data_IF_956951427638
#
_entry.id   IF_956951427638
#
_cell.length_a   1.000
_cell.length_b   1.000
_cell.length_c   1.000
_cell.angle_alpha   90.00
_cell.angle_beta   90.00
_cell.angle_gamma   90.00
#
_symmetry.space_group_name_H-M   'P 1'
#
loop_
_entity.id
_entity.type
_entity.pdbx_description
1 polymer ?
#
# COMPACT_ATOMS: atom_id res chain seq x y z
N UNK A 1 -14.94 -25.72 -3.54
CA UNK A 1 -14.44 -24.74 -4.46
C UNK A 1 -15.78 -23.82 -5.19
N UNK A 2 -16.23 -22.91 -4.75
CA UNK A 2 -17.20 -22.31 -5.74
C UNK A 2 -16.10 -21.51 -7.12
N UNK A 3 -16.42 -22.01 -7.77
CA UNK A 3 -15.33 -21.39 -9.12
C UNK A 3 -16.80 -20.24 -9.78
N UNK A 4 -16.40 -19.25 -9.97
CA UNK A 4 -17.25 -18.02 -10.39
C UNK A 4 -16.32 -17.51 -11.85
N UNK A 5 -18.47 -17.56 -12.66
CA UNK A 5 -17.80 -17.85 -14.20
C UNK A 5 -18.74 -16.36 -14.32
N UNK A 6 -18.00 -15.62 -15.76
CA UNK A 6 -18.92 -15.02 -16.50
C UNK A 6 -20.07 -15.74 -17.30
N UNK A 7 -21.54 -15.27 -17.50
CA UNK A 7 -22.60 -15.51 -18.33
C UNK A 7 -23.26 -14.87 -18.86
N UNK A 8 -24.00 -14.50 -20.19
CA UNK A 8 -24.96 -13.88 -20.46
C UNK A 8 -25.71 -13.13 -19.72
N UNK A 9 -26.26 -13.67 -18.37
CA UNK A 9 -26.91 -12.84 -17.38
C UNK A 9 -26.17 -12.44 -16.06
N UNK A 10 -24.76 -12.47 -16.53
CA UNK A 10 -23.63 -11.87 -15.36
C UNK A 10 -22.90 -12.90 -14.88
N UNK A 11 -22.66 -12.08 -13.96
CA UNK A 11 -21.87 -13.26 -12.87
C UNK A 11 -22.61 -14.37 -12.24
N UNK A 12 -21.90 -15.24 -11.86
CA UNK A 12 -22.19 -16.55 -11.62
C UNK A 12 -21.35 -17.72 -10.90
N UNK A 13 -22.07 -18.26 -10.34
CA UNK A 13 -21.10 -19.51 -9.72
C UNK A 13 -21.05 -21.05 -10.29
N UNK A 14 -20.24 -21.94 -10.76
CA UNK A 14 -20.44 -22.85 -10.94
C UNK A 14 -21.03 -23.90 -9.64
N UNK A 15 -21.68 -24.74 -9.68
CA UNK A 15 -22.07 -26.07 -9.00
C UNK A 15 -21.26 -27.02 -8.52
N UNK A 16 -20.88 -27.68 -7.73
CA UNK A 16 -19.52 -28.58 -7.79
C UNK A 16 -20.69 -29.76 -7.41
N UNK A 17 -20.67 -30.43 -8.33
CA UNK A 17 -20.86 -31.92 -8.03
C UNK A 17 -22.91 -32.10 -8.76
N UNK A 18 -23.45 -31.14 -10.02
CA UNK A 18 -24.76 -31.71 -9.60
C UNK A 18 -24.92 -32.38 -10.93
N UNK A 19 -25.70 -33.45 -11.00
CA UNK A 19 -25.92 -34.33 -12.28
C UNK A 19 -26.15 -33.66 -13.41
N UNK A 20 -25.52 -33.32 -14.55
CA UNK A 20 -26.10 -32.65 -15.54
C UNK A 20 -27.11 -33.40 -16.19
N UNK A 21 -28.17 -32.66 -16.73
CA UNK A 21 -29.03 -33.78 -17.98
C UNK A 21 -28.23 -34.07 -18.75
N UNK A 22 -27.24 -33.20 -19.37
CA UNK A 22 -27.01 -33.85 -20.67
C UNK A 22 -25.35 -33.07 -20.60
N UNK A 23 -24.15 -33.89 -21.34
CA UNK A 23 -23.09 -33.68 -21.42
C UNK A 23 -22.75 -32.24 -21.85
N UNK A 24 -23.60 -31.25 -22.83
CA UNK A 24 -24.04 -30.02 -23.35
C UNK A 24 -24.02 -28.86 -22.42
N UNK A 25 -24.48 -29.17 -20.98
CA UNK A 25 -24.79 -28.25 -20.01
C UNK A 25 -24.21 -28.59 -19.01
N UNK A 26 -24.23 -27.36 -18.25
CA UNK A 26 -23.95 -27.31 -16.53
C UNK A 26 -24.23 -26.09 -15.80
N UNK A 27 -24.45 -26.81 -14.45
CA UNK A 27 -25.26 -25.90 -13.50
C UNK A 27 -24.61 -24.71 -12.94
N UNK A 28 -25.41 -23.92 -12.92
CA UNK A 28 -24.92 -22.33 -12.45
C UNK A 28 -25.57 -22.00 -11.61
N UNK A 29 -25.22 -21.20 -10.55
CA UNK A 29 -26.16 -20.22 -9.79
C UNK A 29 -25.92 -19.18 -9.78
N UNK A 30 -27.08 -18.35 -9.79
CA UNK A 30 -27.04 -17.11 -10.22
C UNK A 30 -27.29 -16.16 -9.13
N UNK A 31 -27.33 -14.67 -8.81
CA UNK A 31 -27.92 -14.00 -7.68
C UNK A 31 -29.20 -14.35 -7.63
N UNK A 32 -30.38 -14.76 -8.30
CA UNK A 32 -31.39 -14.47 -8.51
C UNK A 32 -32.23 -16.09 -8.83
N UNK A 33 -31.15 -17.01 -9.01
CA UNK A 33 -31.97 -18.37 -8.71
C UNK A 33 -30.91 -19.83 -9.00
N UNK A 34 -31.31 -20.78 -9.92
CA UNK A 34 -30.20 -21.88 -10.27
C UNK A 34 -30.41 -21.85 -11.90
N UNK A 35 -29.89 -22.13 -12.65
CA UNK A 35 -30.50 -22.72 -14.13
C UNK A 35 -29.22 -23.49 -14.63
N UNK A 36 -29.58 -24.32 -15.87
CA UNK A 36 -28.35 -24.97 -16.39
C UNK A 36 -28.15 -24.27 -17.27
N UNK A 37 -26.70 -23.83 -17.67
CA UNK A 37 -26.52 -23.02 -19.16
C UNK A 37 -25.90 -24.32 -19.93
N UNK A 38 -25.67 -23.97 -21.32
CA UNK A 38 -24.63 -24.23 -22.31
C UNK A 38 -22.99 -24.09 -22.05
N UNK A 39 -22.07 -25.19 -21.73
CA UNK A 39 -20.98 -24.98 -21.06
C UNK A 39 -20.43 -23.90 -22.26
N UNK A 40 -20.33 -23.46 -23.58
CA UNK A 40 -20.05 -22.40 -24.15
C UNK A 40 -20.77 -21.13 -23.91
N UNK A 41 -21.52 -21.26 -23.15
CA UNK A 41 -21.91 -19.94 -22.40
C UNK A 41 -21.50 -19.47 -21.41
N UNK A 42 -21.15 -20.37 -20.43
CA UNK A 42 -20.11 -20.32 -18.66
C UNK A 42 -18.47 -19.94 -19.18
N UNK A 43 -18.15 -18.90 -19.05
CA UNK A 43 -16.21 -18.50 -19.10
C UNK A 43 -16.01 -18.48 -17.59
N UNK A 44 -14.96 -19.04 -17.29
CA UNK A 44 -14.26 -19.16 -16.25
C UNK A 44 -13.26 -17.61 -16.23
N UNK A 45 -13.37 -16.53 -17.67
CA UNK A 45 -12.80 -15.50 -17.80
C UNK A 45 -13.94 -14.56 -17.78
N UNK A 46 -13.21 -13.55 -18.05
CA UNK A 46 -14.10 -12.02 -18.36
C UNK A 46 -12.72 -10.71 -18.71
N UNK A 47 -13.32 -10.31 -19.72
CA UNK A 47 -12.59 -8.69 -20.09
C UNK A 47 -13.51 -7.82 -19.32
N UNK A 48 -13.00 -7.48 -18.37
CA UNK A 48 -13.16 -6.23 -17.57
C UNK A 48 -12.65 -4.93 -18.61
N UNK A 49 -13.91 -3.69 -19.23
CA UNK A 49 -13.35 -2.47 -19.04
C UNK A 49 -13.06 -1.95 -18.00
N UNK A 50 -11.64 -1.52 -18.54
CA UNK A 50 -10.97 -0.62 -16.98
C UNK A 50 -10.88 0.82 -17.34
N UNK A 51 -11.28 1.74 -15.73
CA UNK A 51 -10.94 3.16 -16.21
C UNK A 51 -10.01 3.61 -15.30
N UNK A 52 -8.78 3.62 -15.43
CA UNK A 52 -7.26 4.54 -15.18
C UNK A 52 -7.60 6.16 -14.64
N UNK A 53 -7.23 5.96 -13.45
CA UNK A 53 -7.61 7.78 -13.02
C UNK A 53 -6.23 7.91 -12.82
N UNK A 54 -5.08 8.28 -13.61
CA UNK A 54 -3.98 9.44 -12.94
C UNK A 54 -4.03 10.66 -13.47
N UNK A 55 -3.06 11.52 -13.97
CA UNK A 55 -2.81 12.68 -14.72
C UNK A 55 -3.72 12.94 -15.83
N UNK A 56 -3.85 11.75 -16.69
CA UNK A 56 -4.74 11.57 -17.71
C UNK A 56 -5.51 10.32 -17.37
N UNK A 57 -6.70 10.27 -17.77
CA UNK A 57 -7.92 9.16 -17.63
C UNK A 57 -7.47 8.23 -19.07
N UNK A 58 -7.75 6.85 -18.93
CA UNK A 58 -6.46 5.77 -19.32
C UNK A 58 -7.70 5.08 -19.80
N UNK A 59 -8.05 4.30 -20.78
CA UNK A 59 -9.44 3.29 -20.86
C UNK A 59 -8.52 1.84 -21.42
N UNK A 60 -8.81 0.81 -20.89
CA UNK A 60 -8.21 -0.66 -21.65
C UNK A 60 -8.98 -1.39 -20.97
N UNK A 61 -8.77 -2.81 -21.73
CA UNK A 61 -9.56 -3.89 -21.60
C UNK A 61 -8.43 -5.01 -21.14
N UNK A 62 -9.09 -5.62 -19.67
CA UNK A 62 -8.50 -6.58 -18.62
C UNK A 62 -8.52 -7.90 -18.74
N UNK A 63 -8.37 -8.76 -19.53
CA UNK A 63 -9.15 -10.56 -19.61
C UNK A 63 -8.34 -11.21 -18.32
N UNK A 64 -8.76 -11.62 -17.28
CA UNK A 64 -8.45 -12.01 -15.86
C UNK A 64 -9.65 -13.09 -15.57
N UNK A 65 -8.91 -14.39 -15.15
CA UNK A 65 -9.61 -15.43 -14.55
C UNK A 65 -10.37 -14.58 -13.35
N UNK A 66 -11.83 -15.08 -12.92
CA UNK A 66 -12.99 -14.85 -12.31
C UNK A 66 -12.13 -15.67 -10.70
N UNK A 67 -11.48 -16.06 -10.62
CA UNK A 67 -10.95 -16.79 -9.40
C UNK A 67 -9.31 -15.92 -9.01
N UNK A 68 -9.24 -15.20 -9.97
CA UNK A 68 -7.57 -14.52 -9.62
C UNK A 68 -7.68 -13.83 -8.90
N UNK A 69 -5.67 -14.10 -8.01
CA UNK A 69 -5.82 -12.96 -7.30
C UNK A 69 -5.34 -11.67 -7.36
N UNK A 70 -5.52 -10.81 -6.56
CA UNK A 70 -5.39 -9.35 -6.84
C UNK A 70 -4.11 -9.07 -7.36
N UNK A 71 -2.89 -9.93 -7.17
CA UNK A 71 -1.56 -9.50 -7.34
C UNK A 71 -2.11 -10.27 -9.22
N UNK A 72 -2.31 -11.52 -9.29
CA UNK A 72 -2.68 -11.50 -10.48
C UNK A 72 -3.33 -10.46 -11.57
N UNK A 73 -4.50 -9.48 -11.04
CA UNK A 73 -5.51 -8.91 -12.07
C UNK A 73 -4.29 -7.02 -11.73
N UNK A 74 -3.27 -6.91 -11.20
CA UNK A 74 -2.63 -6.12 -11.02
C UNK A 74 -1.58 -6.26 -11.84
N UNK A 75 -0.64 -7.51 -12.33
CA UNK A 75 -0.03 -7.86 -12.86
C UNK A 75 -0.86 -7.60 -14.75
N UNK A 76 -1.69 -7.96 -14.73
CA UNK A 76 -2.69 -7.63 -15.79
C UNK A 76 -2.99 -6.31 -16.47
N UNK A 77 -3.63 -5.48 -15.13
CA UNK A 77 -3.43 -3.95 -15.35
C UNK A 77 -2.17 -3.44 -16.07
N UNK A 78 -1.05 -3.54 -14.96
CA UNK A 78 0.07 -3.13 -15.21
C UNK A 78 0.80 -3.64 -17.06
N UNK A 79 0.24 -4.54 -17.48
CA UNK A 79 0.49 -5.19 -18.51
C UNK A 79 -0.25 -4.04 -19.81
N UNK A 80 -1.50 -4.63 -19.02
CA UNK A 80 -2.50 -3.83 -20.20
C UNK A 80 -1.85 -1.77 -20.10
N UNK A 81 -0.99 -1.24 -19.17
CA UNK A 81 -0.94 -0.50 -19.21
C UNK A 81 0.16 0.20 -19.97
N UNK A 82 1.36 -0.76 -20.00
CA UNK A 82 2.52 -0.82 -20.49
C UNK A 82 4.04 0.05 -19.83
N UNK A 83 3.58 0.09 -18.70
CA UNK A 83 4.59 0.77 -17.81
C UNK A 83 5.36 0.24 -16.70
N UNK A 84 6.23 0.58 -16.05
CA UNK A 84 6.74 0.01 -14.60
C UNK A 84 5.87 0.39 -13.68
N UNK A 85 5.11 -0.13 -13.14
CA UNK A 85 4.40 0.27 -11.65
C UNK A 85 4.64 -0.97 -10.35
N UNK A 86 4.89 -0.34 -9.41
CA UNK A 86 4.54 -1.36 -8.39
C UNK A 86 3.08 -1.40 -8.21
N UNK A 87 3.02 -3.04 -8.15
CA UNK A 87 1.49 -3.48 -7.46
C UNK A 87 0.87 -2.80 -6.61
N UNK A 88 1.31 -2.82 -5.42
CA UNK A 88 0.99 -2.18 -4.12
C UNK A 88 0.78 -0.32 -4.43
N UNK A 89 0.60 0.26 -5.44
CA UNK A 89 0.30 1.69 -5.79
C UNK A 89 -0.98 0.90 -6.61
N UNK A 90 -1.34 0.04 -6.99
CA UNK A 90 -2.41 -0.43 -7.56
C UNK A 90 -3.86 -0.59 -6.79
N UNK A 91 -4.51 0.42 -6.59
CA UNK A 91 -6.16 -0.36 -6.12
C UNK A 91 -7.27 -0.34 -7.00
N UNK A 92 -7.79 -1.49 -7.00
CA UNK A 92 -9.34 -1.74 -8.26
C UNK A 92 -10.22 -1.26 -7.54
N UNK A 93 -10.98 -0.49 -8.06
CA UNK A 93 -12.63 -0.76 -7.71
C UNK A 93 -13.34 -1.29 -8.58
N UNK A 94 -14.42 -1.99 -7.81
CA UNK A 94 -15.91 -2.00 -8.63
C UNK A 94 -16.97 -1.75 -8.20
N UNK A 95 -17.39 -0.65 -9.26
CA UNK A 95 -18.44 0.05 -9.12
C UNK A 95 -20.04 -0.99 -8.69
N UNK A 96 -20.72 -0.32 -7.83
CA UNK A 96 -22.16 -1.30 -7.23
C UNK A 96 -22.88 -0.39 -7.03
N UNK A 97 -24.32 -0.72 -7.69
CA UNK A 97 -25.54 -0.45 -6.95
C UNK A 97 -25.45 0.09 -5.44
N UNK A 98 -25.59 1.25 -5.61
CA UNK A 98 -25.26 2.08 -4.20
C UNK A 98 -23.88 1.63 -3.64
N UNK A 99 -22.67 1.82 -4.31
CA UNK A 99 -21.35 1.93 -3.49
C UNK A 99 -20.24 1.60 -4.91
N UNK A 100 -19.03 1.62 -3.86
CA UNK A 100 -18.28 1.06 -4.39
C UNK A 100 -17.40 -0.32 -3.66
N UNK A 101 -16.83 -1.14 -4.63
CA UNK A 101 -16.54 -2.38 -3.95
C UNK A 101 -15.00 -2.33 -3.91
N UNK A 102 -13.56 -2.14 -3.32
CA UNK A 102 -12.67 -1.81 -3.22
C UNK A 102 -12.01 -3.35 -3.18
N UNK A 103 -11.31 -4.17 -4.16
CA UNK A 103 -10.76 -5.02 -4.27
C UNK A 103 -9.97 -5.54 -3.42
N UNK A 104 -9.48 -6.16 -2.57
CA UNK A 104 -8.82 -6.93 -1.08
C UNK A 104 -7.68 -7.51 -1.53
N UNK A 105 -6.87 -8.25 -1.16
CA UNK A 105 -5.79 -9.26 -1.22
C UNK A 105 -6.66 -10.27 -0.36
N UNK A 106 -8.08 -10.98 -0.99
CA UNK A 106 -8.57 -11.83 -0.98
C UNK A 106 -8.26 -13.05 -2.01
N UNK A 107 -7.60 -14.22 -1.68
CA UNK A 107 -7.46 -15.44 -2.56
C UNK A 107 -8.82 -16.05 -2.51
N UNK A 108 -9.51 -16.52 -3.60
CA UNK A 108 -9.87 -15.54 -4.90
C UNK A 108 -9.84 -14.46 -4.61
N UNK A 109 -10.20 -13.23 -5.42
CA UNK A 109 -10.92 -11.65 -5.53
C UNK A 109 -12.32 -12.08 -6.05
N UNK A 110 -12.71 -11.56 -4.69
CA UNK A 110 -14.43 -11.29 -4.74
C UNK A 110 -14.63 -9.83 -5.86
N UNK A 111 -15.18 -10.57 -7.19
CA UNK A 111 -15.91 -10.03 -7.99
C UNK A 111 -17.32 -9.63 -7.28
N UNK A 112 -18.06 -8.15 -7.47
CA UNK A 112 -19.50 -8.58 -7.50
C UNK A 112 -20.43 -8.25 -8.74
N UNK A 113 -19.49 -8.22 -9.61
CA UNK A 113 -20.30 -7.65 -11.05
C UNK A 113 -19.40 -8.40 -12.26
N UNK A 114 -19.79 -7.64 -13.60
CA UNK A 114 -18.79 -7.74 -14.72
C UNK A 114 -19.05 -6.34 -15.02
N UNK A 115 -19.28 -5.50 -14.85
CA UNK A 115 -19.63 -3.89 -15.12
C UNK A 115 -17.51 -3.70 -15.04
N UNK A 116 -17.22 -2.88 -15.60
CA UNK A 116 -16.32 -1.96 -15.65
C UNK A 116 -15.53 -1.59 -14.39
N UNK A 117 -13.99 -1.80 -14.42
CA UNK A 117 -13.25 -1.74 -13.38
C UNK A 117 -13.05 -0.38 -13.15
N UNK A 118 -12.60 0.02 -12.08
CA UNK A 118 -11.80 1.91 -12.02
C UNK A 118 -10.58 1.24 -10.82
N UNK A 119 -9.62 1.51 -11.87
CA UNK A 119 -7.99 1.66 -11.19
C UNK A 119 -7.86 2.77 -11.02
N UNK A 120 -7.41 2.91 -9.60
CA UNK A 120 -6.27 4.19 -8.95
C UNK A 120 -4.92 3.39 -8.75
N UNK A 121 -4.16 4.54 -9.40
CA UNK A 121 -2.56 4.28 -8.81
C UNK A 121 -2.10 5.21 -8.00
N UNK A 122 -1.82 5.28 -7.19
CA UNK A 122 -1.36 6.12 -5.71
C UNK A 122 -0.04 6.34 -6.05
N UNK A 123 0.42 7.37 -6.37
CA UNK A 123 2.07 7.62 -6.61
C UNK A 123 2.44 7.43 -5.27
N UNK A 124 4.01 7.66 -5.64
CA UNK A 124 5.06 7.49 -4.60
C UNK A 124 5.16 8.32 -3.36
N UNK A 125 5.42 8.13 -2.14
CA UNK A 125 5.28 9.53 -1.20
C UNK A 125 6.76 10.86 -2.01
N UNK A 126 6.67 11.52 -2.24
CA UNK A 126 7.41 12.66 -2.42
C UNK A 126 7.90 13.43 -1.90
N UNK A 127 9.19 13.19 -1.15
CA UNK A 127 10.28 14.07 -0.57
C UNK A 127 9.94 15.33 -0.86
N UNK A 128 10.05 16.81 -0.27
CA UNK A 128 9.54 18.29 -0.04
C UNK A 128 11.50 18.91 0.21
N UNK A 129 11.16 19.35 1.39
CA UNK A 129 12.17 19.95 1.90
C UNK A 129 13.14 19.15 2.92
N UNK A 130 14.45 18.76 2.77
CA UNK A 130 15.16 17.83 3.08
C UNK A 130 16.57 18.31 3.59
N UNK A 131 16.84 18.39 4.84
CA UNK A 131 18.15 18.92 5.79
C UNK A 131 19.33 18.37 4.75
N UNK A 132 20.77 19.24 4.41
CA UNK A 132 21.51 19.10 3.82
C UNK A 132 22.56 17.75 3.84
N UNK A 133 22.40 17.37 5.05
CA UNK A 133 23.15 16.28 5.37
C UNK A 133 22.30 15.12 5.21
N UNK A 134 20.69 15.12 4.41
CA UNK A 134 20.41 13.50 3.94
C UNK A 134 20.69 13.70 2.52
N UNK A 135 21.15 12.56 2.40
CA UNK A 135 20.80 12.19 0.71
C UNK A 135 19.78 11.41 0.21
N UNK A 136 19.39 11.32 -1.24
CA UNK A 136 18.34 10.65 -1.59
C UNK A 136 19.42 9.91 -2.72
N UNK A 137 19.42 8.43 -2.16
CA UNK A 137 19.75 6.99 -3.06
C UNK A 137 18.24 6.35 -3.26
N UNK A 138 18.72 5.51 -4.06
CA UNK A 138 17.90 4.87 -5.07
C UNK A 138 18.27 3.06 -4.95
N UNK A 139 17.39 2.28 -4.21
CA UNK A 139 17.48 0.90 -3.97
C UNK A 139 16.70 0.31 -5.24
N UNK A 140 17.59 -0.81 -5.84
CA UNK A 140 16.40 -1.77 -6.41
C UNK A 140 15.58 -2.43 -5.36
N UNK A 141 14.19 -2.09 -5.95
CA UNK A 141 12.55 -3.14 -5.30
C UNK A 141 13.01 -4.79 -5.38
N UNK A 142 13.95 -5.13 -4.57
CA UNK A 142 13.28 -6.88 -4.72
C UNK A 142 12.08 -7.46 -3.88
N UNK A 143 11.75 -8.57 -4.06
CA UNK A 143 10.36 -8.73 -3.61
C UNK A 143 10.10 -9.07 -2.04
N UNK A 144 11.39 -9.36 -1.52
CA UNK A 144 11.80 -10.02 -0.43
C UNK A 144 11.44 -8.11 0.40
N UNK A 145 11.34 -7.15 -0.20
CA UNK A 145 11.37 -5.98 0.49
C UNK A 145 9.83 -5.31 0.88
N UNK A 146 8.58 -6.41 0.62
CA UNK A 146 7.52 -6.08 0.67
C UNK A 146 6.89 -6.98 1.47
N UNK A 147 7.23 -8.26 1.58
CA UNK A 147 6.86 -8.93 2.79
C UNK A 147 7.37 -9.09 4.09
N UNK A 148 6.96 -8.77 5.61
CA UNK A 148 7.82 -8.92 6.97
C UNK A 148 8.34 -9.99 6.32
N UNK A 149 10.02 -10.14 6.71
CA UNK A 149 10.54 -11.40 6.35
C UNK A 149 11.14 -11.68 7.44
N UNK A 150 10.76 -12.90 8.75
CA UNK A 150 11.72 -13.81 9.22
C UNK A 150 12.64 -13.86 8.42
N UNK A 151 13.87 -13.80 9.44
CA UNK A 151 15.31 -14.34 8.41
C UNK A 151 15.16 -15.48 7.43
N UNK A 152 15.86 -15.24 6.47
CA UNK A 152 16.62 -16.49 5.68
C UNK A 152 17.69 -15.14 4.77
N UNK A 153 19.09 -15.77 4.34
CA UNK A 153 19.66 -15.23 3.66
C UNK A 153 19.86 -15.09 1.86
N UNK A 154 20.83 -14.43 1.08
CA UNK A 154 20.80 -14.09 -0.41
C UNK A 154 21.14 -14.86 -0.86
N UNK A 155 20.74 -15.02 -2.25
CA UNK A 155 21.20 -15.80 -2.88
C UNK A 155 20.53 -14.91 -4.34
N UNK A 156 21.88 -14.61 -5.24
CA UNK A 156 21.79 -13.46 -6.15
C UNK A 156 20.95 -13.90 -7.52
N UNK A 157 20.09 -13.45 -8.22
CA UNK A 157 19.87 -13.89 -9.65
C UNK A 157 19.76 -12.61 -10.36
N UNK A 158 20.56 -11.77 -11.52
CA UNK A 158 20.29 -11.00 -11.95
C UNK A 158 19.56 -11.14 -13.76
N UNK A 159 18.97 -10.59 -13.82
CA UNK A 159 17.92 -10.50 -14.59
C UNK A 159 17.48 -9.26 -15.17
N UNK A 160 18.03 -8.70 -15.95
CA UNK A 160 17.72 -7.03 -15.98
C UNK A 160 16.17 -7.04 -16.90
N UNK A 161 15.17 -7.20 -15.71
CA UNK A 161 14.11 -6.67 -16.38
C UNK A 161 14.11 -5.24 -16.02
N UNK A 162 13.43 -3.98 -16.41
CA UNK A 162 13.39 -2.52 -15.98
C UNK A 162 13.07 -2.36 -14.34
N UNK A 163 13.87 -2.71 -13.63
CA UNK A 163 14.05 -3.08 -12.22
C UNK A 163 13.26 -1.31 -11.74
N UNK A 164 12.15 -1.34 -10.85
CA UNK A 164 11.53 -0.10 -10.13
C UNK A 164 12.52 0.11 -8.86
N UNK A 165 12.67 1.26 -8.63
CA UNK A 165 13.51 1.41 -7.77
C UNK A 165 12.50 2.13 -6.49
N UNK A 166 12.87 1.82 -5.63
CA UNK A 166 12.36 2.59 -4.36
C UNK A 166 13.30 3.45 -4.00
N UNK A 167 12.90 4.94 -3.51
CA UNK A 167 13.52 6.11 -2.42
C UNK A 167 14.03 5.68 -1.15
N UNK A 168 15.72 5.49 -0.69
CA UNK A 168 16.35 5.29 0.32
C UNK A 168 16.68 6.60 0.59
N UNK A 169 16.67 6.92 2.10
CA UNK A 169 17.39 8.73 2.93
C UNK A 169 18.28 7.64 3.61
N UNK A 170 19.50 8.41 2.92
CA UNK A 170 21.23 8.01 4.19
C UNK A 170 21.31 9.60 4.80
N UNK A 171 21.84 9.38 6.07
CA UNK A 171 22.39 10.59 6.66
C UNK A 171 23.46 10.49 6.29
N UNK A 172 24.88 11.24 6.02
CA UNK A 172 26.14 11.36 5.00
C UNK A 172 26.72 12.68 6.00
N UNK A 173 26.24 13.20 7.13
CA UNK A 173 26.76 14.23 7.58
C UNK A 173 26.09 14.59 9.24
N UNK A 174 27.21 14.37 10.18
CA UNK A 174 26.85 14.55 11.64
C UNK A 174 25.64 15.95 11.51
N UNK A 175 24.94 15.44 12.68
CA UNK A 175 24.30 16.81 12.96
C UNK A 175 22.41 15.70 12.95
N UNK A 176 21.43 17.17 13.76
CA UNK A 176 19.85 16.78 13.58
C UNK A 176 19.55 16.91 12.34
N UNK A 177 18.71 16.20 11.63
CA UNK A 177 18.01 16.29 10.33
C UNK A 177 16.91 16.12 10.09
N UNK A 178 15.93 16.35 9.52
CA UNK A 178 14.62 16.74 9.15
C UNK A 178 14.32 16.43 7.37
N UNK A 179 13.18 15.63 7.39
CA UNK A 179 12.79 15.89 6.03
C UNK A 179 10.90 16.06 5.86
N UNK A 180 10.28 16.66 5.18
CA UNK A 180 8.95 17.11 5.26
C UNK A 180 8.86 16.46 3.35
N UNK A 181 7.42 15.59 3.66
CA UNK A 181 7.34 15.44 2.31
C UNK A 181 6.24 16.53 1.58
N UNK A 182 6.36 16.42 0.29
CA UNK A 182 6.31 17.57 -0.82
C UNK A 182 4.58 17.59 -0.65
N UNK A 183 3.85 16.79 -0.25
CA UNK A 183 2.18 16.63 -0.38
C UNK A 183 1.22 16.87 0.64
N UNK A 184 0.73 17.69 1.09
CA UNK A 184 0.18 17.74 2.03
C UNK A 184 -0.91 16.77 2.40
N UNK A 185 -1.27 16.36 4.15
CA UNK A 185 -2.16 15.41 3.89
C UNK A 185 -3.48 16.46 4.32
N UNK A 186 -4.61 16.25 3.18
CA UNK A 186 -5.60 17.42 3.20
C UNK A 186 -7.28 16.74 3.37
N UNK A 187 -7.19 15.58 3.66
CA UNK A 187 -8.44 14.56 4.05
C UNK A 187 -8.86 13.05 3.39
N UNK A 188 -9.38 12.43 4.08
CA UNK A 188 -9.42 10.87 3.82
C UNK A 188 -8.06 10.56 4.90
N UNK A 189 -7.73 9.16 4.63
CA UNK A 189 -7.09 8.61 5.39
C UNK A 189 -5.93 8.47 4.64
N UNK A 190 -4.58 8.84 5.06
CA UNK A 190 -2.98 8.67 4.70
C UNK A 190 -2.54 7.55 4.92
N UNK A 191 -1.77 6.97 4.15
CA UNK A 191 -0.85 5.62 4.32
C UNK A 191 0.00 5.29 3.93
N UNK A 192 1.87 5.17 4.30
CA UNK A 192 2.68 5.18 4.21
C UNK A 192 3.28 3.87 5.05
N UNK A 193 4.11 4.03 3.70
CA UNK A 193 5.64 2.26 4.83
C UNK A 193 7.04 2.89 4.59
N UNK A 194 7.78 2.91 5.99
CA UNK A 194 9.30 2.84 6.25
C UNK A 194 9.64 1.80 6.26
N UNK A 195 10.88 0.81 5.89
CA UNK A 195 11.69 -0.30 6.15
C UNK A 195 13.10 0.57 6.85
N UNK A 196 13.32 -0.20 7.69
CA UNK A 196 14.49 0.50 8.18
C UNK A 196 15.28 -0.53 7.73
N UNK A 197 16.31 0.15 6.96
CA UNK A 197 17.76 -0.18 6.68
C UNK A 197 19.37 -0.31 7.17
N UNK A 198 19.50 0.34 7.80
CA UNK A 198 20.60 0.83 8.55
C UNK A 198 20.43 1.61 10.22
N UNK A 199 20.04 0.90 10.93
CA UNK A 199 20.12 1.32 12.25
C UNK A 199 20.99 1.53 13.00
N UNK A 200 21.65 2.80 13.27
CA UNK A 200 22.88 2.78 14.35
C UNK A 200 22.24 3.51 15.86
N UNK A 201 23.03 2.85 16.40
CA UNK A 201 22.36 2.72 18.00
C UNK A 201 22.44 3.96 18.41
N UNK A 202 21.31 4.35 19.31
CA UNK A 202 20.77 5.50 19.62
C UNK A 202 18.96 6.11 19.64
N UNK A 203 18.71 7.20 19.67
CA UNK A 203 17.48 7.14 19.60
C UNK A 203 17.08 7.72 18.15
N UNK A 204 17.73 7.22 16.87
CA UNK A 204 18.09 8.21 15.72
C UNK A 204 17.57 8.34 14.67
N UNK A 205 16.14 7.80 14.88
CA UNK A 205 15.83 8.17 13.40
C UNK A 205 14.04 8.19 13.91
N UNK A 206 13.45 9.08 13.46
CA UNK A 206 11.83 9.56 14.17
C UNK A 206 10.86 9.41 12.89
N UNK A 207 9.87 8.87 12.92
CA UNK A 207 8.68 8.94 11.54
C UNK A 207 7.69 9.10 12.01
N UNK A 208 6.51 9.76 11.00
CA UNK A 208 5.19 10.85 11.64
C UNK A 208 4.83 11.59 10.83
N UNK A 209 4.35 12.73 10.91
CA UNK A 209 3.75 13.83 10.48
C UNK A 209 4.40 15.14 10.90
N UNK A 210 4.54 16.26 10.06
CA UNK A 210 4.78 17.54 10.81
C UNK A 210 4.69 18.52 9.94
N UNK A 211 4.59 19.52 10.57
CA UNK A 211 3.69 21.06 9.28
C UNK A 211 4.85 21.44 8.65
N UNK A 212 4.46 22.14 7.06
CA UNK A 212 5.21 22.21 5.91
C UNK A 212 6.91 23.17 6.44
N UNK A 213 6.56 23.83 7.39
CA UNK A 213 7.49 24.97 8.16
C UNK A 213 8.13 24.59 9.45
N UNK A 214 8.38 23.35 9.68
CA UNK A 214 9.26 22.14 10.50
C UNK A 214 10.88 22.77 10.16
N UNK A 215 11.76 23.15 10.97
CA UNK A 215 13.31 23.28 10.90
C UNK A 215 13.96 22.21 10.88
N UNK A 216 14.70 22.28 9.49
CA UNK A 216 15.67 21.21 8.83
C UNK A 216 16.59 20.79 9.76
N UNK A 217 17.26 21.37 10.15
CA UNK A 217 18.61 21.04 11.14
C UNK A 217 17.92 21.45 12.44
N UNK A 218 17.43 20.80 12.97
CA UNK A 218 16.61 20.90 14.43
C UNK A 218 15.87 19.82 14.86
N UNK A 219 16.31 19.06 15.67
CA UNK A 219 15.06 17.99 16.54
C UNK A 219 13.94 18.25 16.48
N UNK A 220 13.37 16.79 14.98
CA UNK A 220 11.75 16.97 15.26
C UNK A 220 11.35 17.14 17.06
N UNK A 221 11.62 16.30 18.16
CA UNK A 221 11.09 16.16 19.08
C UNK A 221 11.16 17.54 20.06
N UNK A 222 12.11 18.63 19.44
CA UNK A 222 12.24 19.83 20.07
C UNK A 222 11.13 21.00 19.75
N UNK A 223 10.68 20.78 18.88
CA UNK A 223 9.97 21.73 17.26
C UNK A 223 8.68 21.82 18.04
N UNK A 224 7.66 20.82 18.59
CA UNK A 224 6.47 21.12 18.93
C UNK A 224 5.64 21.09 17.77
N UNK A 225 6.51 20.97 16.40
CA UNK A 225 5.77 20.53 15.19
C UNK A 225 5.57 19.35 14.20
N UNK A 226 6.37 18.30 15.29
CA UNK A 226 6.03 16.58 14.75
C UNK A 226 5.17 15.85 15.94
N UNK A 227 4.73 15.11 15.00
CA UNK A 227 4.27 14.33 15.91
C UNK A 227 4.47 12.87 15.52
N UNK A 228 4.72 11.55 16.60
CA UNK A 228 5.70 10.96 15.37
C UNK A 228 5.99 9.36 16.81
N UNK A 229 6.83 8.47 16.13
CA UNK A 229 7.77 7.39 16.85
C UNK A 229 8.88 7.89 17.25
N UNK A 230 9.73 7.17 18.15
CA UNK A 230 11.02 7.47 18.02
C UNK A 230 11.27 5.89 17.49
N UNK A 231 11.98 5.56 16.55
CA UNK A 231 11.98 4.27 16.11
C UNK A 231 13.40 2.84 16.89
N UNK A 232 13.86 3.59 17.70
CA UNK A 232 14.57 2.52 18.03
C UNK A 232 14.19 2.49 19.53
N UNK A 233 13.63 3.24 20.09
CA UNK A 233 12.91 3.54 21.70
C UNK A 233 11.17 2.58 21.97
N UNK A 234 10.70 3.15 20.92
CA UNK A 234 9.26 2.42 20.27
C UNK A 234 8.82 3.45 20.85
N UNK A 235 8.46 4.77 21.45
CA UNK A 235 7.81 5.91 22.57
C UNK A 235 7.36 7.53 21.10
N UNK A 236 6.57 6.99 21.43
CA UNK A 236 5.99 8.63 20.90
C UNK A 236 5.96 9.63 21.15
N UNK A 237 6.70 10.57 20.16
CA UNK A 237 7.11 11.87 20.53
C UNK A 237 6.40 12.73 20.13
N UNK A 238 6.32 14.22 20.55
CA UNK A 238 5.37 15.61 20.05
C UNK A 238 6.59 16.81 21.08
N UNK A 239 5.95 17.09 22.06
CA UNK A 239 6.59 18.04 22.98
C UNK A 239 7.66 16.91 23.90
N UNK A 240 6.72 15.72 24.64
CA UNK A 240 7.24 14.79 25.48
C UNK A 240 7.50 13.70 24.76
N UNK A 241 8.17 12.58 25.50
CA UNK A 241 8.23 11.18 24.69
C UNK A 241 7.10 10.13 25.86
N UNK A 242 6.98 9.37 25.66
CA UNK A 242 5.94 8.43 26.24
C UNK A 242 5.59 7.04 25.46
N UNK A 243 5.93 6.52 26.51
CA UNK A 243 5.40 4.62 25.95
C UNK A 243 4.18 4.95 25.34
N UNK A 244 4.50 3.71 24.05
CA UNK A 244 3.99 3.65 23.21
C UNK A 244 3.59 2.21 22.33
N UNK A 245 4.40 2.02 21.98
CA UNK A 245 4.92 0.43 21.12
C UNK A 245 6.27 -0.17 21.32
N UNK A 246 6.59 -1.28 20.91
CA UNK A 246 7.88 -1.77 20.38
C UNK A 246 8.91 -0.84 19.65
N UNK A 247 9.86 -0.76 20.21
CA UNK A 247 10.93 -0.86 19.05
C UNK A 247 11.06 -1.41 17.86
N UNK A 248 11.40 -0.48 16.97
CA UNK A 248 11.64 -1.27 15.56
C UNK A 248 13.24 -1.28 15.28
N UNK A 249 13.59 -2.36 14.39
CA UNK A 249 14.86 -2.99 14.31
C UNK A 249 14.87 -3.21 13.07
N UNK A 250 16.24 -3.42 12.31
CA UNK A 250 16.71 -3.32 11.08
C UNK A 250 16.09 -4.41 9.92
N UNK A 251 15.69 -4.02 8.92
CA UNK A 251 14.82 -5.08 7.89
C UNK A 251 13.02 -5.09 8.50
N UNK A 252 12.54 -4.32 9.58
CA UNK A 252 11.40 -4.21 10.18
C UNK A 252 10.54 -2.87 9.41
N UNK A 253 9.63 -2.92 8.68
CA UNK A 253 8.90 -2.13 8.43
C UNK A 253 7.66 -1.59 9.59
N UNK A 254 7.78 -0.02 9.63
CA UNK A 254 6.92 0.45 9.91
C UNK A 254 5.92 1.33 9.09
N UNK A 255 4.65 1.17 9.84
CA UNK A 255 3.82 1.85 8.83
C UNK A 255 3.09 3.12 9.51
N UNK A 256 2.60 3.90 8.82
CA UNK A 256 2.14 5.40 9.61
C UNK A 256 0.39 4.87 8.53
N UNK A 257 -0.56 5.61 9.90
CA UNK A 257 -1.47 5.78 9.33
C UNK A 257 -1.96 7.38 9.82
N UNK A 258 -2.21 8.26 8.89
CA UNK A 258 -3.04 9.50 9.55
C UNK A 258 -4.47 9.67 8.74
N UNK A 259 -5.38 9.53 10.21
CA UNK A 259 -6.57 9.79 9.76
C UNK A 259 -6.94 11.52 9.11
N UNK A 260 -7.22 12.16 8.58
CA UNK A 260 -7.29 13.36 8.18
C UNK A 260 -8.59 13.71 9.13
N UNK A 261 -9.47 13.19 8.94
CA UNK A 261 -10.78 13.98 8.84
C UNK A 261 -11.12 13.35 10.54
N UNK A 262 -10.68 12.52 10.79
CA UNK A 262 -10.34 12.34 12.45
C UNK A 262 -9.72 12.50 13.22
N UNK A 263 -8.53 13.30 12.96
CA UNK A 263 -7.48 13.85 13.47
C UNK A 263 -6.51 12.68 14.43
N UNK A 264 -6.55 11.57 13.95
CA UNK A 264 -5.70 10.56 14.43
C UNK A 264 -4.74 9.78 13.82
N UNK A 265 -3.44 9.71 14.30
CA UNK A 265 -2.34 9.10 13.65
C UNK A 265 -2.45 7.84 14.48
N UNK A 266 -2.23 6.71 13.98
CA UNK A 266 -1.24 5.41 14.50
C UNK A 266 -0.38 4.77 13.57
N UNK A 267 -0.12 3.68 14.34
CA UNK A 267 1.01 3.24 14.05
C UNK A 267 1.05 1.87 13.76
N UNK A 268 2.00 1.26 12.97
CA UNK A 268 2.18 -0.60 12.38
C UNK A 268 3.51 -1.25 12.66
N UNK A 269 3.69 -1.95 13.22
CA UNK A 269 4.67 -2.77 12.80
C UNK A 269 4.83 -4.04 11.90
N UNK A 270 5.28 -3.88 10.87
CA UNK A 270 5.19 -5.26 9.75
C UNK A 270 3.76 -5.64 9.54
N UNK A 271 2.93 -4.78 9.39
CA UNK A 271 1.58 -4.69 9.38
C UNK A 271 0.75 -4.77 10.88
N UNK A 272 1.05 -5.23 11.71
CA UNK A 272 0.47 -5.50 13.16
C UNK A 272 0.01 -4.27 13.32
N UNK A 273 -1.09 -3.84 13.65
CA UNK A 273 -1.62 -2.51 14.32
C UNK A 273 -1.56 -2.28 15.67
N UNK A 274 -0.39 -1.52 15.97
CA UNK A 274 -0.40 -0.66 17.67
C UNK A 274 -0.87 0.22 18.17
N UNK A 275 -2.07 0.17 17.60
CA UNK A 275 -3.09 0.91 18.14
C UNK A 275 -3.21 3.33 17.88
N UNK A 276 -3.64 3.41 18.14
CA UNK A 276 -3.49 5.18 18.39
C UNK A 276 -2.24 5.75 19.09
N UNK A 277 -1.36 6.25 18.46
CA UNK A 277 -0.69 7.77 19.16
C UNK A 277 -1.07 8.33 19.40
N UNK A 278 -1.86 9.59 18.50
CA UNK A 278 -2.29 10.74 19.05
C UNK A 278 -3.53 10.90 18.25
N UNK A 279 -4.23 11.25 19.47
CA UNK A 279 -5.94 12.26 18.66
C UNK A 279 -5.97 13.41 19.32
N UNK A 280 -7.00 13.83 18.11
CA UNK A 280 -7.05 15.61 17.83
C UNK A 280 -5.99 16.16 17.19
N UNK A 281 -4.90 15.49 16.62
CA UNK A 281 -4.32 16.29 15.92
C UNK A 281 -4.97 16.99 14.51
N UNK A 282 -5.05 17.84 14.90
CA UNK A 282 -5.23 18.71 13.87
C UNK A 282 -4.84 20.34 14.10
N UNK A 283 -4.24 21.09 12.74
CA UNK A 283 -3.62 22.63 12.98
C UNK A 283 -2.97 22.35 11.23
N UNK A 284 -2.28 23.50 11.25
CA UNK A 284 -1.17 23.39 9.74
C UNK A 284 -1.42 22.72 9.04
N UNK A 285 -1.07 22.71 7.92
CA UNK A 285 -0.89 21.65 6.42
C UNK A 285 0.29 21.31 6.99
N UNK A 286 -0.31 19.77 7.59
CA UNK A 286 0.57 18.90 7.59
C UNK A 286 1.06 17.85 7.27
N UNK A 287 1.91 17.34 6.55
CA UNK A 287 3.01 16.71 5.85
C UNK A 287 3.75 15.09 6.41
N UNK A 288 3.83 13.80 5.92
CA UNK A 288 4.74 12.63 5.99
C UNK A 288 5.93 13.50 6.76
N UNK A 289 6.74 13.62 7.67
CA UNK A 289 8.23 14.18 8.00
C UNK A 289 9.08 12.53 8.58
N UNK A 290 10.13 13.20 8.65
CA UNK A 290 11.16 12.23 9.04
C UNK A 290 12.14 12.66 9.59
N UNK A 291 12.87 12.48 11.07
CA UNK A 291 13.87 13.35 11.92
C UNK A 291 14.83 12.23 11.96
N UNK A 292 16.08 12.81 11.83
CA UNK A 292 17.63 11.67 11.71
C UNK A 292 18.28 12.23 12.28
N UNK A 293 19.54 11.94 13.19
CA UNK A 293 20.54 11.93 13.91
C UNK A 293 21.65 11.08 13.88
N UNK A 294 21.72 10.16 13.26
CA UNK A 294 23.05 9.31 12.83
C UNK A 294 23.56 9.18 11.74
N UNK A 295 24.86 9.13 11.29
CA UNK A 295 25.46 9.12 10.36
C UNK A 295 25.37 7.91 10.05
N UNK A 296 25.40 7.65 8.60
CA UNK A 296 24.89 6.07 8.07
C UNK A 296 23.59 5.65 8.44
N UNK A 297 22.50 6.41 9.04
CA UNK A 297 21.16 5.96 9.63
C UNK A 297 20.71 5.83 8.08
N UNK A 298 19.88 4.79 7.70
CA UNK A 298 19.55 4.88 6.41
C UNK A 298 18.12 4.11 6.47
N UNK A 299 17.28 4.66 5.93
CA UNK A 299 15.59 4.15 5.66
C UNK A 299 15.25 3.64 4.16
N UNK A 300 14.11 3.51 3.76
CA UNK A 300 13.33 2.92 2.39
C UNK A 300 11.91 3.54 2.64
N UNK A 301 11.68 4.35 1.90
CA UNK A 301 9.77 4.53 1.63
C UNK A 301 9.75 3.69 0.78
N UNK A 302 8.63 2.48 0.92
CA UNK A 302 8.19 1.98 -0.02
C UNK A 302 6.69 2.32 -0.23
N UNK A 303 6.17 1.54 -1.44
CA UNK A 303 5.49 1.73 -2.49
C UNK A 303 3.72 1.52 -2.02
N UNK A 304 4.01 1.00 -0.88
CA UNK A 304 2.45 0.47 0.09
C UNK A 304 1.57 2.02 0.01
N UNK A 305 0.31 2.01 -0.33
CA UNK A 305 -0.73 3.03 0.09
C UNK A 305 -1.46 2.57 1.17
N UNK A 306 -1.99 1.96 1.24
CA UNK A 306 -3.48 1.23 2.31
C UNK A 306 -2.76 0.82 3.52
N UNK A 307 -3.32 1.27 4.61
CA UNK A 307 -3.23 0.03 5.76
C UNK A 307 -3.76 -1.23 5.43
N UNK A 308 -3.04 -2.03 6.62
CA UNK A 308 -3.56 -3.32 6.34
C UNK A 308 -5.05 -3.32 7.47
N UNK A 309 -6.27 -4.34 6.03
CA UNK A 309 -7.59 -4.57 7.24
C UNK A 309 -7.42 -5.04 7.84
N UNK A 310 -8.04 -4.68 9.17
CA UNK A 310 -7.91 -5.08 10.67
C UNK A 310 -9.09 -6.52 10.40
N UNK A 311 -8.63 -7.42 10.61
CA UNK A 311 -9.12 -8.75 10.51
C UNK A 311 -10.50 -8.76 11.99
#
# INVERSE_FOLDING_TARGET
MVLAVATPYGLGALEAAAPSPDASRTAVVLPWGRGYMRASDVAPRHTFRATCLTSKVRHFDVNVALDCSLNDLRACIIKALGEPLFPETISVLQPTVGGRHRLTDSNPCIFRSLQPLLVVIAPLLQLGKMALALHLDTRPCDKTTLEPSKCIPASETLHASSQLTLPSIVQVARGVCAVVAKDALRSGIAYWEVRLDETIGGDGLFVGIGTTDMPLNTSVTSTGLFYGVAVASGQKVHMTSEAYGPKCVNGEVLGVEFDVDRGTLSFYRNREYLGIAFRNVFGKTLCPAFGASGVGLRFTLLPRRSAPSLQ
#
